data_IF_873222852793
#
_entry.id   IF_873222852793
#
_cell.length_a   1.000
_cell.length_b   1.000
_cell.length_c   1.000
_cell.angle_alpha   90.00
_cell.angle_beta   90.00
_cell.angle_gamma   90.00
#
_symmetry.space_group_name_H-M   'P 1'
#
loop_
_entity.id
_entity.type
_entity.pdbx_description
1 polymer ?
#
# COMPACT_ATOMS: atom_id res chain seq x y z
N UNK A 1 -7.28 3.50 15.35
CA UNK A 1 -6.44 3.05 15.85
C UNK A 1 -4.87 4.36 15.90
N UNK A 2 -4.89 4.39 17.33
CA UNK A 2 -3.47 5.72 17.24
C UNK A 2 -2.70 4.98 17.88
N UNK A 3 -1.44 5.59 17.00
CA UNK A 3 -0.22 4.85 17.23
C UNK A 3 0.38 6.27 18.07
N UNK A 4 1.15 5.73 19.08
CA UNK A 4 2.16 6.43 19.75
C UNK A 4 2.98 7.10 19.61
N UNK A 5 2.58 8.58 19.57
CA UNK A 5 3.51 10.13 19.48
C UNK A 5 4.07 10.71 20.55
N UNK A 6 5.50 11.10 20.20
CA UNK A 6 6.12 11.97 21.15
C UNK A 6 7.37 12.91 20.52
N UNK A 7 7.02 14.38 21.07
CA UNK A 7 7.69 15.37 20.55
C UNK A 7 9.05 15.27 21.12
N UNK A 8 10.31 14.89 20.70
CA UNK A 8 12.13 15.35 20.75
C UNK A 8 12.74 15.94 19.55
N UNK A 9 13.65 16.31 20.27
CA UNK A 9 14.67 17.20 19.34
C UNK A 9 15.30 15.90 18.05
N UNK A 10 15.46 16.25 17.01
CA UNK A 10 16.02 15.65 16.30
C UNK A 10 17.16 14.29 16.24
N UNK A 11 18.23 15.85 17.11
CA UNK A 11 19.53 15.08 17.40
C UNK A 11 19.31 13.87 18.89
N UNK A 12 18.54 13.95 19.56
CA UNK A 12 17.85 13.33 20.65
C UNK A 12 17.26 11.82 19.92
N UNK A 13 16.72 11.86 19.35
CA UNK A 13 15.80 10.58 18.44
C UNK A 13 17.07 10.25 17.65
N UNK A 14 18.06 10.84 17.10
CA UNK A 14 19.16 10.08 16.60
C UNK A 14 19.68 9.09 17.70
N UNK A 15 20.18 9.45 18.54
CA UNK A 15 20.92 8.83 19.69
C UNK A 15 20.45 7.63 19.61
N UNK A 16 19.23 7.53 19.52
CA UNK A 16 18.39 6.22 19.96
C UNK A 16 18.38 5.35 19.39
N UNK A 17 19.04 4.32 20.32
CA UNK A 17 19.55 2.47 19.57
C UNK A 17 17.98 2.03 19.30
N UNK A 18 18.56 1.53 17.37
CA UNK A 18 17.53 0.08 17.42
C UNK A 18 17.47 -0.91 17.76
N UNK A 19 16.35 -1.35 17.59
CA UNK A 19 15.80 -2.75 18.00
C UNK A 19 17.05 -3.51 17.60
N UNK A 20 17.65 -4.59 18.65
CA UNK A 20 18.32 -5.68 17.77
C UNK A 20 17.27 -6.93 17.25
N UNK A 21 17.50 -7.60 16.25
CA UNK A 21 17.13 -8.42 15.30
C UNK A 21 16.32 -9.49 16.47
N UNK A 22 15.58 -9.63 15.74
CA UNK A 22 14.83 -11.17 17.00
C UNK A 22 14.20 -11.84 15.93
N UNK A 23 14.71 -13.17 15.61
CA UNK A 23 13.79 -14.16 15.04
C UNK A 23 12.26 -14.10 15.42
N UNK A 24 11.48 -14.31 14.18
CA UNK A 24 10.19 -14.61 13.88
C UNK A 24 9.41 -15.41 15.03
N UNK A 25 8.72 -15.52 15.92
CA UNK A 25 7.93 -16.91 16.77
C UNK A 25 6.43 -17.02 15.50
N UNK A 26 6.87 -18.30 15.96
CA UNK A 26 5.31 -19.26 15.36
C UNK A 26 4.31 -18.54 16.48
N UNK A 27 2.96 -17.85 15.20
CA UNK A 27 2.07 -17.65 16.34
C UNK A 27 1.10 -18.65 17.33
N UNK A 28 0.92 -17.74 18.39
CA UNK A 28 -0.15 -18.40 19.32
C UNK A 28 -1.14 -18.60 18.93
N UNK A 29 -1.56 -20.31 19.79
CA UNK A 29 -2.67 -20.58 18.88
C UNK A 29 -3.53 -20.23 19.53
N UNK A 30 -3.94 -19.46 20.75
CA UNK A 30 -4.83 -18.85 21.30
C UNK A 30 -4.88 -17.54 21.31
N UNK A 31 -4.36 -16.68 20.88
CA UNK A 31 -4.10 -15.62 20.13
C UNK A 31 -4.88 -15.64 19.01
N UNK A 32 -4.19 -16.09 17.53
CA UNK A 32 -5.24 -16.96 16.67
C UNK A 32 -6.24 -17.07 16.78
N UNK A 33 -7.04 -17.49 17.89
CA UNK A 33 -8.41 -18.03 18.04
C UNK A 33 -8.94 -16.62 18.54
N UNK A 34 -8.51 -15.76 19.23
CA UNK A 34 -9.30 -14.44 19.67
C UNK A 34 -9.13 -13.75 18.80
N UNK A 35 -7.94 -13.68 17.48
CA UNK A 35 -8.14 -12.46 16.70
C UNK A 35 -9.42 -13.59 15.88
N UNK A 36 -9.61 -14.89 15.62
CA UNK A 36 -10.95 -15.42 14.52
C UNK A 36 -11.97 -15.13 14.86
N UNK A 37 -12.55 -15.42 16.56
CA UNK A 37 -13.40 -14.74 17.19
C UNK A 37 -13.74 -13.36 16.70
N UNK A 38 -12.65 -12.19 17.22
CA UNK A 38 -13.44 -10.97 16.56
C UNK A 38 -13.13 -10.27 15.15
N UNK A 39 -12.52 -11.17 14.49
CA UNK A 39 -12.89 -11.34 12.92
C UNK A 39 -14.39 -11.33 12.82
N UNK A 40 -15.40 -12.29 13.27
CA UNK A 40 -16.75 -12.79 13.12
C UNK A 40 -17.85 -11.56 13.20
N UNK A 41 -17.05 -10.72 14.26
CA UNK A 41 -17.91 -9.23 14.40
C UNK A 41 -17.90 -8.10 13.26
N UNK A 42 -16.90 -8.40 12.49
CA UNK A 42 -16.33 -7.20 11.50
C UNK A 42 -16.38 -8.14 9.97
N UNK A 43 -16.65 -9.55 10.00
CA UNK A 43 -16.96 -10.21 8.59
C UNK A 43 -18.38 -10.45 8.46
N UNK A 44 -19.06 -10.47 9.50
CA UNK A 44 -20.68 -11.18 9.41
C UNK A 44 -21.60 -9.70 8.87
N UNK A 45 -21.16 -8.49 9.38
CA UNK A 45 -21.95 -7.17 8.88
C UNK A 45 -22.01 -7.23 6.91
N UNK A 46 -20.56 -7.91 6.53
CA UNK A 46 -19.96 -8.12 4.98
C UNK A 46 -20.65 -9.09 4.54
N UNK A 47 -21.28 -10.38 5.23
CA UNK A 47 -22.03 -11.74 4.39
C UNK A 47 -20.75 -12.17 3.64
N UNK A 48 -19.52 -12.17 4.78
CA UNK A 48 -18.32 -12.50 4.20
C UNK A 48 -18.04 -14.24 3.48
N UNK A 49 -18.14 -14.33 2.09
CA UNK A 49 -18.18 -15.86 1.36
C UNK A 49 -16.33 -16.19 0.31
N UNK A 50 -16.27 -17.53 0.39
CA UNK A 50 -15.02 -17.24 -0.32
C UNK A 50 -14.80 -18.38 -1.21
N UNK A 51 -14.15 -18.67 -1.76
CA UNK A 51 -14.02 -20.00 -3.00
C UNK A 51 -12.71 -20.75 -2.97
N UNK A 52 -12.32 -22.01 -3.65
CA UNK A 52 -11.53 -22.21 -3.69
C UNK A 52 -10.84 -22.71 -4.90
N UNK A 53 -9.72 -22.62 -5.29
CA UNK A 53 -9.25 -22.98 -6.38
C UNK A 53 -7.92 -23.87 -6.55
N UNK A 54 -7.43 -24.86 -7.26
CA UNK A 54 -6.87 -26.24 -6.72
C UNK A 54 -6.36 -26.49 -5.10
N UNK A 55 -7.63 -26.53 -3.98
CA UNK A 55 -6.90 -26.47 -2.68
C UNK A 55 -6.62 -28.35 -2.76
N UNK A 56 -6.94 -28.96 -3.74
CA UNK A 56 -6.84 -30.71 -3.76
C UNK A 56 -4.60 -30.76 -3.79
N UNK A 57 -4.17 -29.71 -4.44
CA UNK A 57 -3.01 -29.30 -4.87
C UNK A 57 -2.11 -29.16 -3.49
N UNK A 58 -2.83 -28.74 -2.18
CA UNK A 58 -2.31 -28.34 -0.93
C UNK A 58 -2.50 -29.35 -0.14
N UNK A 59 -0.99 -30.01 0.49
CA UNK A 59 -1.28 -30.88 1.96
C UNK A 59 -1.51 -29.98 3.11
N UNK A 60 -2.18 -30.37 3.29
CA UNK A 60 -3.01 -29.57 4.95
C UNK A 60 -1.73 -29.56 6.01
N UNK A 61 -1.00 -30.37 6.01
CA UNK A 61 0.40 -30.20 6.87
C UNK A 61 1.53 -29.02 6.37
N UNK A 62 1.50 -28.80 4.79
CA UNK A 62 2.45 -28.37 4.08
C UNK A 62 2.30 -26.36 3.99
N UNK A 63 3.23 -25.72 4.74
CA UNK A 63 3.19 -24.41 5.01
C UNK A 63 3.43 -23.71 3.55
N UNK A 64 2.16 -22.60 3.23
CA UNK A 64 2.79 -22.11 1.96
C UNK A 64 2.77 -20.54 2.19
N UNK A 65 3.54 -19.83 1.00
CA UNK A 65 3.22 -18.68 1.12
C UNK A 65 1.89 -18.32 0.67
N UNK A 66 1.42 -16.99 0.91
CA UNK A 66 0.16 -16.58 0.97
C UNK A 66 0.64 -15.00 1.33
N UNK A 67 -0.32 -14.87 -0.56
CA UNK A 67 -0.50 -13.76 -1.13
C UNK A 67 -1.73 -12.76 -1.45
N UNK A 68 -1.61 -11.87 -0.75
CA UNK A 68 -2.96 -11.07 -0.89
C UNK A 68 -3.04 -9.73 -1.31
N UNK A 69 -3.89 -9.25 -1.91
CA UNK A 69 -3.86 -8.05 -2.43
C UNK A 69 -4.57 -7.28 -0.84
N UNK A 70 -3.77 -6.06 -1.15
CA UNK A 70 -3.89 -5.06 -0.33
C UNK A 70 -5.05 -3.94 0.08
N UNK A 71 -6.64 -4.14 0.06
CA UNK A 71 -7.48 -3.11 -0.10
C UNK A 71 -8.37 -2.80 1.44
N UNK A 72 -8.01 -3.59 2.36
CA UNK A 72 -9.01 -3.13 3.64
C UNK A 72 -8.05 -3.28 5.05
N UNK A 73 -8.70 -2.86 5.64
CA UNK A 73 -8.25 -3.15 7.27
C UNK A 73 -9.10 -4.78 7.62
N UNK A 74 -9.97 -5.33 6.82
CA UNK A 74 -10.31 -6.39 7.31
C UNK A 74 -9.66 -7.31 6.85
N UNK A 75 -8.59 -7.29 6.00
CA UNK A 75 -7.60 -8.58 5.18
C UNK A 75 -7.24 -8.89 6.13
N UNK A 76 -6.49 -9.03 7.10
CA UNK A 76 -6.16 -10.23 8.24
C UNK A 76 -7.02 -10.68 8.71
N UNK A 77 -8.40 -10.33 9.13
CA UNK A 77 -9.70 -11.25 9.45
C UNK A 77 -10.20 -12.06 8.58
N UNK A 78 -10.20 -11.70 7.13
CA UNK A 78 -10.81 -12.37 6.13
C UNK A 78 -9.54 -13.67 5.85
N UNK A 79 -8.26 -13.54 6.09
CA UNK A 79 -6.97 -14.72 5.86
C UNK A 79 -7.49 -15.46 7.37
N UNK A 80 -7.52 -14.81 8.50
CA UNK A 80 -7.72 -15.89 9.68
C UNK A 80 -8.90 -16.46 9.50
N UNK A 81 -9.94 -16.26 9.04
CA UNK A 81 -11.22 -16.74 8.21
C UNK A 81 -11.38 -17.83 7.69
N UNK A 82 -10.35 -18.22 6.80
CA UNK A 82 -9.63 -19.11 5.39
C UNK A 82 -8.77 -20.09 6.13
N UNK A 83 -7.82 -19.50 6.45
CA UNK A 83 -6.51 -20.17 7.46
C UNK A 83 -6.63 -21.08 8.70
N UNK A 84 -7.65 -20.66 9.25
CA UNK A 84 -7.76 -20.85 10.86
C UNK A 84 -8.09 -22.72 10.96
N UNK A 85 -7.61 -23.56 11.32
CA UNK A 85 -6.44 -23.02 12.53
C UNK A 85 -4.93 -23.40 12.15
N UNK A 86 -4.84 -23.38 10.54
CA UNK A 86 -3.32 -23.79 10.51
C UNK A 86 -1.98 -22.45 10.61
N UNK A 87 -1.15 -22.16 10.86
CA UNK A 87 -0.48 -21.42 11.69
C UNK A 87 0.10 -20.88 10.78
N UNK A 88 -0.11 -19.05 10.42
CA UNK A 88 0.33 -18.11 9.12
C UNK A 88 1.62 -17.01 10.19
N UNK A 89 2.63 -16.56 9.59
CA UNK A 89 3.08 -15.82 10.38
C UNK A 89 2.84 -14.26 9.45
N UNK A 90 2.66 -13.33 9.42
CA UNK A 90 2.24 -11.88 8.93
C UNK A 90 3.44 -11.15 8.30
N UNK A 91 3.98 -10.68 7.57
CA UNK A 91 5.10 -9.71 7.55
C UNK A 91 4.06 -8.51 7.23
N UNK A 92 4.27 -7.78 8.05
CA UNK A 92 3.82 -6.48 8.64
C UNK A 92 4.96 -5.37 8.66
N UNK A 93 4.44 -4.11 8.71
CA UNK A 93 5.04 -2.57 7.97
C UNK A 93 5.36 -2.42 10.48
N UNK A 94 6.56 -1.92 9.98
CA UNK A 94 7.01 -1.87 11.38
C UNK A 94 6.70 -1.13 12.51
N UNK A 95 6.18 0.10 11.69
CA UNK A 95 4.76 1.01 13.06
C UNK A 95 4.28 0.61 13.38
N UNK A 96 3.27 -0.68 13.10
CA UNK A 96 2.24 -1.61 13.64
C UNK A 96 3.11 -2.44 15.22
N UNK A 97 4.75 -1.95 15.36
CA UNK A 97 4.77 -2.68 16.63
C UNK A 97 5.30 -1.41 17.64
N UNK A 98 5.22 -0.03 17.12
CA UNK A 98 4.88 1.02 17.99
C UNK A 98 4.22 0.88 18.99
N UNK A 99 4.40 1.45 20.26
CA UNK A 99 3.89 1.04 21.18
C UNK A 99 4.39 0.58 22.28
N UNK A 100 3.76 0.49 24.10
CA UNK A 100 3.86 -0.59 25.16
C UNK A 100 3.71 -1.34 25.07
N UNK A 101 4.26 -2.82 24.77
CA UNK A 101 3.74 -3.90 25.01
C UNK A 101 3.35 -4.21 23.92
N UNK A 102 3.25 -2.93 22.44
CA UNK A 102 3.10 -3.78 20.78
C UNK A 102 3.87 -5.26 20.29
N UNK A 103 5.04 -4.39 20.42
CA UNK A 103 6.22 -5.26 19.64
C UNK A 103 6.10 -6.64 20.68
N UNK A 104 5.42 -7.24 21.83
CA UNK A 104 5.11 -8.56 22.10
C UNK A 104 4.26 -8.97 21.80
N UNK A 105 3.38 -8.22 21.75
CA UNK A 105 2.06 -8.54 20.91
C UNK A 105 1.86 -9.23 19.71
N UNK A 106 2.50 -8.37 18.93
CA UNK A 106 3.23 -8.35 17.28
C UNK A 106 3.29 -9.74 17.09
N UNK A 107 4.58 -9.99 17.77
CA UNK A 107 5.51 -11.15 17.84
C UNK A 107 4.94 -12.31 17.87
N UNK A 108 3.72 -12.47 18.98
CA UNK A 108 3.42 -13.39 19.61
C UNK A 108 2.00 -13.57 18.55
N UNK A 109 1.63 -13.30 18.02
CA UNK A 109 0.43 -13.17 16.71
C UNK A 109 1.32 -13.74 15.61
N UNK A 110 2.37 -13.79 15.53
CA UNK A 110 3.74 -13.88 14.46
C UNK A 110 3.87 -13.09 13.59
N UNK A 111 3.79 -11.51 13.88
CA UNK A 111 4.38 -10.47 12.86
C UNK A 111 6.23 -10.99 12.64
N UNK A 112 6.22 -10.52 11.55
CA UNK A 112 7.17 -10.05 10.84
C UNK A 112 7.66 -8.57 10.81
N UNK A 113 8.33 -7.52 11.55
CA UNK A 113 8.36 -6.45 10.43
C UNK A 113 9.38 -6.09 9.64
N UNK A 114 8.48 -5.48 9.18
CA UNK A 114 9.73 -5.08 7.57
C UNK A 114 9.31 -3.25 7.81
N UNK A 115 10.01 -2.45 6.67
CA UNK A 115 10.06 -1.24 6.15
C UNK A 115 9.92 -1.17 5.20
N UNK A 116 8.43 -0.52 4.49
CA UNK A 116 7.65 -0.40 3.74
C UNK A 116 9.24 -0.30 2.55
N UNK A 117 9.39 -0.11 1.03
CA UNK A 117 10.26 -0.27 0.04
C UNK A 117 11.09 -0.09 0.37
N UNK A 118 11.72 -0.44 1.70
CA UNK A 118 13.39 -0.42 2.25
C UNK A 118 14.12 -1.60 1.99
N UNK A 119 15.10 -2.09 0.91
CA UNK A 119 15.78 -3.16 1.11
C UNK A 119 15.69 -4.10 2.32
N UNK A 120 15.38 -5.29 2.62
CA UNK A 120 15.71 -5.85 3.82
C UNK A 120 15.83 -7.80 3.42
N UNK A 121 17.01 -7.80 3.47
CA UNK A 121 17.14 -9.61 3.36
C UNK A 121 17.33 -9.92 4.74
N UNK A 122 16.79 -9.57 5.93
CA UNK A 122 16.27 -10.29 7.38
C UNK A 122 15.20 -10.95 7.30
N UNK A 123 14.43 -9.81 5.91
CA UNK A 123 12.98 -10.46 5.77
C UNK A 123 12.90 -11.74 5.09
N UNK A 124 13.67 -11.68 4.72
CA UNK A 124 13.70 -13.60 3.59
C UNK A 124 14.45 -14.26 4.34
N UNK A 125 15.09 -14.23 5.38
CA UNK A 125 15.37 -14.93 6.46
C UNK A 125 14.35 -15.49 6.79
N UNK A 126 13.80 -14.57 7.88
CA UNK A 126 13.02 -14.64 8.52
C UNK A 126 11.73 -15.45 7.89
N UNK A 127 11.18 -15.28 6.76
CA UNK A 127 10.48 -15.79 6.30
C UNK A 127 10.59 -17.49 5.97
N UNK A 128 11.78 -17.39 5.42
CA UNK A 128 12.83 -19.01 5.57
C UNK A 128 12.44 -19.75 6.22
N UNK A 129 13.08 -18.98 7.95
CA UNK A 129 12.91 -19.66 9.14
C UNK A 129 11.42 -20.38 9.39
N UNK A 130 10.27 -19.29 9.05
CA UNK A 130 9.01 -19.56 9.57
C UNK A 130 8.65 -21.05 8.95
N UNK A 131 8.43 -20.56 7.54
CA UNK A 131 8.31 -21.92 6.38
C UNK A 131 8.90 -23.02 6.79
N UNK A 132 10.46 -23.50 6.77
CA UNK A 132 10.91 -24.27 6.79
C UNK A 132 11.49 -24.59 8.39
N UNK A 133 11.91 -24.31 9.14
CA UNK A 133 11.67 -24.70 10.23
C UNK A 133 10.45 -24.92 11.31
N UNK A 134 9.67 -23.49 10.99
CA UNK A 134 9.01 -23.51 11.78
C UNK A 134 7.34 -24.31 11.27
N UNK A 135 7.62 -25.02 10.55
CA UNK A 135 6.35 -25.48 9.23
C UNK A 135 4.96 -24.52 9.92
N UNK A 136 5.39 -23.45 9.57
CA UNK A 136 4.66 -22.04 9.47
C UNK A 136 4.66 -21.49 8.07
N UNK A 137 2.95 -21.37 7.67
CA UNK A 137 2.57 -20.43 6.53
C UNK A 137 3.55 -18.85 6.66
N UNK A 138 3.25 -18.08 5.49
CA UNK A 138 3.75 -16.89 5.47
C UNK A 138 2.71 -16.20 4.54
N UNK A 139 1.71 -15.04 5.52
CA UNK A 139 1.29 -13.96 4.79
C UNK A 139 2.24 -13.20 4.39
N UNK A 140 2.29 -12.56 3.03
CA UNK A 140 2.64 -11.45 2.16
C UNK A 140 1.55 -10.29 1.39
N UNK A 141 1.52 -9.22 2.20
CA UNK A 141 0.88 -8.34 0.95
C UNK A 141 2.03 -7.65 -0.15
N UNK A 142 1.71 -8.40 -1.29
CA UNK A 142 3.15 -7.51 -2.07
C UNK A 142 3.26 -6.49 -2.51
N UNK A 143 1.78 -6.05 -2.76
CA UNK A 143 1.65 -4.65 -3.41
C UNK A 143 2.23 -3.98 -2.31
N UNK A 144 2.74 -4.38 -0.92
CA UNK A 144 3.68 -3.49 0.23
C UNK A 144 2.64 -1.99 0.82
N UNK A 145 1.44 -1.69 -0.42
CA UNK A 145 0.57 -0.68 -0.21
C UNK A 145 -0.73 -0.96 -0.19
N UNK A 146 -1.56 -0.18 0.53
CA UNK A 146 -2.89 -0.60 -0.28
C UNK A 146 -3.51 0.10 -1.10
N UNK A 147 -4.63 -0.06 -2.09
CA UNK A 147 -4.70 0.20 -3.52
C UNK A 147 -5.81 1.89 -2.63
N UNK A 148 -5.19 3.02 -3.85
CA UNK A 148 -5.64 3.87 -3.92
C UNK A 148 -7.42 4.70 -4.50
N UNK A 149 -7.10 3.55 -6.05
CA UNK A 149 -7.87 3.82 -6.67
C UNK A 149 -9.09 2.69 -6.95
N UNK A 150 -8.74 1.70 -6.34
CA UNK A 150 -9.30 0.19 -6.53
C UNK A 150 -8.53 -0.46 -7.26
N UNK A 151 -7.78 -0.71 -7.80
CA UNK A 151 -7.16 -1.11 -8.54
C UNK A 151 -6.06 -1.67 -8.21
N UNK A 152 -5.19 -2.77 -9.05
CA UNK A 152 -3.83 -3.14 -8.45
C UNK A 152 -2.80 -2.93 -8.48
N UNK A 153 -2.27 -2.39 -7.42
CA UNK A 153 -0.53 -1.70 -7.25
C UNK A 153 0.45 -2.62 -7.90
N UNK A 154 1.35 -1.65 -8.61
CA UNK A 154 2.67 -2.17 -9.24
C UNK A 154 3.20 -3.50 -7.82
N UNK A 155 3.49 -4.41 -8.21
CA UNK A 155 4.51 -5.88 -7.97
C UNK A 155 5.82 -5.44 -8.24
N UNK A 156 6.84 -5.50 -6.80
CA UNK A 156 7.81 -5.46 -7.08
C UNK A 156 8.47 -6.23 -8.15
N UNK A 157 9.54 -6.30 -8.85
CA UNK A 157 9.70 -6.90 -10.09
C UNK A 157 10.78 -7.93 -9.46
N UNK A 158 10.83 -9.10 -10.07
CA UNK A 158 11.60 -10.46 -9.97
C UNK A 158 10.70 -10.32 -8.53
N UNK A 159 9.56 -10.63 -8.39
CA UNK A 159 9.12 -11.51 -7.27
C UNK A 159 9.10 -13.09 -7.11
N UNK A 160 9.35 -13.41 -8.63
CA UNK A 160 9.17 -14.97 -8.85
C UNK A 160 10.75 -15.56 -8.96
N UNK A 161 11.57 -14.52 -8.27
CA UNK A 161 13.53 -15.19 -7.54
C UNK A 161 12.79 -14.92 -6.35
N UNK A 162 12.02 -14.79 -5.47
CA UNK A 162 12.00 -14.66 -4.34
C UNK A 162 10.81 -16.32 -4.01
N UNK A 163 9.94 -16.20 -4.82
CA UNK A 163 9.12 -17.13 -5.04
C UNK A 163 10.08 -19.19 -4.98
N UNK A 164 11.13 -18.53 -6.26
CA UNK A 164 12.13 -20.17 -6.23
C UNK A 164 12.88 -19.85 -4.94
N UNK A 165 13.09 -18.71 -4.36
CA UNK A 165 14.12 -18.69 -2.74
C UNK A 165 13.67 -19.59 -2.14
N UNK A 166 12.12 -19.42 -1.71
CA UNK A 166 11.27 -19.67 -1.00
C UNK A 166 10.85 -21.30 -0.91
N UNK A 167 10.55 -21.91 -2.48
CA UNK A 167 10.49 -23.30 -2.81
C UNK A 167 9.28 -23.92 -2.39
N UNK A 168 8.23 -23.05 -1.76
CA UNK A 168 6.39 -23.58 -0.74
C UNK A 168 5.56 -23.28 -2.20
N UNK A 169 5.14 -23.88 -1.72
CA UNK A 169 3.33 -23.97 -2.70
C UNK A 169 3.02 -21.98 -2.23
N UNK A 170 2.75 -22.03 -3.79
CA UNK A 170 2.05 -20.28 -3.09
C UNK A 170 0.81 -20.01 -3.24
N UNK A 171 0.04 -19.47 -2.58
CA UNK A 171 -1.45 -18.94 -2.62
C UNK A 171 -1.86 -17.93 -2.47
N UNK A 172 -2.49 -17.39 -3.66
CA UNK A 172 -3.12 -16.32 -3.59
C UNK A 172 -4.63 -16.18 -3.09
N UNK A 173 -5.08 -15.06 -1.95
CA UNK A 173 -5.97 -14.54 -1.63
C UNK A 173 -6.57 -13.19 -2.15
N UNK A 174 -7.71 -13.06 -3.52
CA UNK A 174 -7.87 -11.73 -4.21
C UNK A 174 -9.41 -11.56 -3.72
N UNK A 175 -9.43 -10.26 -2.89
CA UNK A 175 -10.57 -9.89 -1.97
C UNK A 175 -11.53 -8.84 -3.25
N UNK A 176 -12.70 -8.84 -3.33
CA UNK A 176 -13.46 -8.36 -3.86
C UNK A 176 -14.56 -7.54 -2.83
N UNK A 177 -15.06 -6.21 -3.55
CA UNK A 177 -15.77 -5.18 -2.19
C UNK A 177 -14.90 -4.98 -1.00
N UNK A 178 -13.87 -5.61 -0.53
CA UNK A 178 -13.34 -5.38 0.55
C UNK A 178 -12.51 -3.62 0.34
N UNK A 179 -11.95 -3.07 -0.68
CA UNK A 179 -11.64 -2.16 -0.66
C UNK A 179 -13.26 -0.94 -0.68
N UNK A 180 -14.22 -1.54 -1.62
CA UNK A 180 -15.18 -0.61 -1.33
C UNK A 180 -16.18 -0.31 0.16
N UNK A 181 -16.00 -0.91 0.88
CA UNK A 181 -16.28 -1.05 2.63
C UNK A 181 -15.23 -0.22 2.71
N UNK A 182 -14.49 0.21 2.97
CA UNK A 182 -13.42 1.46 3.90
C UNK A 182 -12.46 1.56 3.46
N UNK A 183 -12.43 2.55 2.07
CA UNK A 183 -11.07 2.95 0.94
C UNK A 183 -10.70 4.12 2.21
N UNK A 184 -9.08 4.21 1.97
CA UNK A 184 -8.46 5.39 2.41
C UNK A 184 -8.92 6.56 2.25
N UNK A 185 -9.02 6.75 0.76
CA UNK A 185 -9.90 8.21 0.40
C UNK A 185 -10.61 8.81 1.44
N UNK A 186 -11.63 7.61 1.63
CA UNK A 186 -12.82 8.28 2.16
C UNK A 186 -12.80 7.89 4.14
N UNK A 187 -11.35 8.27 4.40
CA UNK A 187 -11.16 8.05 6.05
C UNK A 187 -11.44 7.06 6.76
N UNK A 188 -11.44 5.87 5.98
CA UNK A 188 -11.64 4.54 6.37
C UNK A 188 -13.27 4.35 6.83
N UNK A 189 -14.49 5.32 6.51
CA UNK A 189 -15.70 5.30 6.71
C UNK A 189 -15.82 4.07 6.24
N UNK A 190 -16.97 3.36 7.06
CA UNK A 190 -17.47 1.57 6.62
C UNK A 190 -18.67 1.97 6.08
N UNK A 191 -18.76 1.27 4.86
CA UNK A 191 -19.68 0.99 4.04
C UNK A 191 -20.49 -0.60 4.33
N UNK A 192 -21.87 -0.28 3.30
CA UNK A 192 -22.40 -1.67 3.75
C UNK A 192 -22.26 -2.02 2.62
N UNK A 193 -21.00 -2.89 2.39
CA UNK A 193 -20.56 -3.68 1.33
C UNK A 193 -20.32 -5.15 1.46
N UNK A 194 -20.98 -6.32 0.38
CA UNK A 194 -20.70 -7.71 0.39
C UNK A 194 -19.59 -7.49 0.28
N UNK A 195 -18.10 -8.34 1.01
CA UNK A 195 -16.61 -8.94 0.73
C UNK A 195 -16.80 -10.45 0.06
N UNK A 196 -16.36 -10.83 -0.48
CA UNK A 196 -15.70 -12.26 -0.61
C UNK A 196 -14.41 -12.19 -1.01
N UNK A 197 -14.14 -13.34 -1.43
CA UNK A 197 -12.51 -13.69 -1.57
C UNK A 197 -12.23 -14.86 -2.56
N UNK A 198 -11.26 -14.74 -3.66
CA UNK A 198 -10.83 -15.83 -4.31
C UNK A 198 -10.10 -16.67 -3.99
N UNK A 199 -9.40 -17.70 -3.76
CA UNK A 199 -8.49 -18.70 -2.39
C UNK A 199 -7.89 -19.46 -4.17
N UNK A 200 -7.20 -19.27 -4.02
CA UNK A 200 -6.22 -20.08 -5.35
C UNK A 200 -4.84 -20.29 -5.12
N UNK A 201 -4.55 -21.84 -5.61
CA UNK A 201 -3.44 -22.36 -5.21
C UNK A 201 -1.99 -22.16 -6.74
N UNK A 202 -1.89 -20.74 -6.74
CA UNK A 202 -1.04 -20.42 -7.90
C UNK A 202 -0.38 -21.25 -8.13
N UNK A 203 0.73 -21.58 -7.23
CA UNK A 203 1.84 -23.04 -8.08
C UNK A 203 2.04 -23.78 -6.42
N UNK A 204 2.15 -24.92 -6.96
CA UNK A 204 3.51 -26.04 -5.91
C UNK A 204 4.77 -25.68 -6.07
N UNK A 205 5.08 -26.30 -4.66
CA UNK A 205 6.51 -26.19 -4.92
C UNK A 205 7.58 -27.05 -6.33
N UNK A 206 6.55 -27.88 -6.68
CA UNK A 206 7.31 -28.66 -7.86
C UNK A 206 7.26 -27.82 -9.02
N UNK A 207 6.00 -26.95 -9.17
CA UNK A 207 5.73 -25.93 -10.52
C UNK A 207 6.84 -24.75 -10.56
N UNK A 208 7.30 -24.21 -9.23
CA UNK A 208 7.98 -23.11 -8.84
C UNK A 208 9.19 -23.75 -9.62
N UNK A 209 9.98 -25.09 -9.48
CA UNK A 209 10.99 -25.36 -9.68
C UNK A 209 11.81 -25.47 -11.51
N UNK A 210 10.05 -25.70 -11.81
CA UNK A 210 10.08 -25.58 -13.67
C UNK A 210 10.14 -24.39 -14.11
N UNK A 211 9.18 -23.84 -13.53
CA UNK A 211 9.13 -22.12 -14.12
C UNK A 211 10.16 -21.33 -14.53
N UNK A 212 10.27 -20.44 -15.08
CA UNK A 212 11.23 -19.33 -15.08
C UNK A 212 10.60 -18.64 -14.50
N UNK A 213 11.63 -17.08 -13.90
CA UNK A 213 11.20 -15.72 -13.01
C UNK A 213 10.22 -15.30 -14.04
N UNK A 214 10.40 -15.40 -15.37
CA UNK A 214 9.55 -14.39 -16.02
C UNK A 214 8.19 -14.86 -16.19
N UNK A 215 7.95 -16.05 -16.14
CA UNK A 215 6.76 -16.83 -15.97
C UNK A 215 6.19 -16.53 -14.87
N UNK A 216 6.64 -16.26 -13.74
CA UNK A 216 6.28 -16.48 -12.54
C UNK A 216 5.36 -14.58 -12.43
N UNK A 217 6.49 -14.07 -12.55
CA UNK A 217 6.13 -12.44 -12.66
C UNK A 217 5.41 -12.54 -13.25
N UNK A 218 4.90 -13.02 -14.06
CA UNK A 218 3.53 -13.03 -15.22
C UNK A 218 2.34 -12.99 -14.70
N UNK A 219 2.86 -14.93 -14.20
CA UNK A 219 1.39 -15.52 -13.35
C UNK A 219 0.89 -14.81 -12.25
N UNK A 220 1.94 -13.80 -11.62
CA UNK A 220 1.45 -12.70 -10.45
C UNK A 220 0.91 -11.93 -10.79
N UNK A 221 1.52 -11.26 -11.82
CA UNK A 221 0.56 -9.50 -12.51
C UNK A 221 -1.19 -10.02 -13.07
N UNK A 222 -0.72 -11.28 -13.61
CA UNK A 222 -2.62 -11.84 -14.15
C UNK A 222 -3.39 -12.04 -12.51
N UNK A 223 -2.61 -12.77 -12.11
CA UNK A 223 -3.74 -12.73 -10.37
C UNK A 223 -4.14 -11.59 -9.51
N UNK A 224 -2.86 -10.45 -9.60
CA UNK A 224 -3.17 -9.59 -8.97
C UNK A 224 -4.05 -8.39 -9.64
N UNK A 225 -4.16 -8.73 -10.94
CA UNK A 225 -4.95 -7.61 -12.02
C UNK A 225 -6.27 -7.59 -11.88
N UNK A 226 -7.10 -6.89 -10.76
CA UNK A 226 -7.95 -6.52 -10.25
C UNK A 226 -8.57 -5.22 -10.56
N UNK A 227 -9.78 -4.84 -10.73
CA UNK A 227 -10.42 -3.48 -10.94
C UNK A 227 -11.92 -3.85 -9.97
N UNK A 228 -11.66 -2.62 -8.64
CA UNK A 228 -12.71 -3.07 -7.52
C UNK A 228 -14.00 -2.45 -8.39
N UNK A 229 -14.29 -1.04 -8.80
CA UNK A 229 -14.63 -0.52 -9.22
C UNK A 229 -15.43 -0.96 -10.42
N UNK A 230 -14.72 -1.83 -11.38
CA UNK A 230 -15.57 -2.50 -12.56
C UNK A 230 -16.18 -4.13 -11.97
N UNK A 231 -15.64 -4.34 -10.69
CA UNK A 231 -16.67 -5.33 -10.12
C UNK A 231 -17.64 -5.11 -9.45
N UNK A 232 -17.70 -3.43 -9.63
CA UNK A 232 -18.88 -3.29 -8.18
C UNK A 232 -20.07 -3.17 -9.30
N UNK A 233 -19.45 -2.36 -10.73
CA UNK A 233 -19.97 -2.44 -12.13
C UNK A 233 -21.00 -3.35 -12.64
N UNK A 234 -19.94 -4.44 -12.77
CA UNK A 234 -20.41 -5.77 -13.10
C UNK A 234 -21.32 -6.66 -12.45
N UNK A 235 -20.76 -6.29 -11.11
CA UNK A 235 -22.06 -7.45 -10.40
C UNK A 235 -23.25 -6.24 -9.54
N UNK A 236 -23.66 -5.11 -10.22
CA UNK A 236 -24.24 -4.19 -9.75
C UNK A 236 -24.06 -4.00 -8.08
N UNK A 237 -23.17 -3.79 -7.95
CA UNK A 237 -23.27 -3.44 -6.38
C UNK A 237 -23.43 -2.14 -5.74
N UNK A 238 -24.77 -1.93 -5.05
CA UNK A 238 -25.18 -1.04 -4.80
C UNK A 238 -24.50 -0.46 -3.67
N UNK A 239 -23.84 0.98 -3.56
CA UNK A 239 -23.24 1.56 -2.41
C UNK A 239 -24.14 2.62 -2.33
N UNK A 240 -24.69 3.03 -1.24
CA UNK A 240 -25.72 4.28 -1.22
C UNK A 240 -25.77 5.11 -0.02
N UNK A 241 -24.31 4.89 0.72
CA UNK A 241 -23.92 5.90 1.35
C UNK A 241 -24.10 7.31 1.17
N UNK A 242 -24.27 8.39 2.27
CA UNK A 242 -24.22 9.46 1.79
C UNK A 242 -22.96 10.35 1.76
N UNK A 243 -21.95 9.57 2.06
CA UNK A 243 -20.66 9.81 1.76
C UNK A 243 -19.67 9.41 1.53
N UNK A 244 -20.13 8.70 0.47
CA UNK A 244 -19.16 7.68 -0.63
C UNK A 244 -18.44 8.67 -1.48
N UNK A 245 -18.35 9.58 -2.10
CA UNK A 245 -17.27 10.69 -2.34
C UNK A 245 -16.64 11.68 -1.31
N UNK A 246 -16.74 11.59 0.00
CA UNK A 246 -15.90 12.23 0.52
C UNK A 246 -14.59 11.86 0.52
N UNK A 247 -13.56 12.56 0.43
CA UNK A 247 -12.24 12.72 0.15
C UNK A 247 -11.38 12.09 -1.37
N UNK A 248 -12.43 11.95 -2.29
CA UNK A 248 -12.28 11.30 -3.38
C UNK A 248 -11.07 12.28 -4.15
N UNK A 249 -11.33 13.85 -3.70
CA UNK A 249 -9.92 14.13 -4.15
C UNK A 249 -8.83 14.05 -3.77
N UNK A 250 -8.25 13.58 -2.66
CA UNK A 250 -7.39 12.84 -2.52
C UNK A 250 -6.57 11.79 -3.66
N UNK A 251 -7.23 11.53 -4.32
CA UNK A 251 -7.23 10.18 -5.18
C UNK A 251 -7.17 10.69 -6.74
N UNK A 252 -8.74 11.91 -7.02
CA UNK A 252 -8.46 12.97 -8.07
C UNK A 252 -8.48 14.08 -8.25
N UNK A 253 -6.96 14.40 -7.92
CA UNK A 253 -6.52 15.95 -7.42
C UNK A 253 -6.28 16.57 -8.66
N UNK A 254 -6.05 16.35 -10.16
CA UNK A 254 -6.61 17.29 -11.23
C UNK A 254 -7.87 16.88 -12.29
N UNK A 255 -8.38 17.64 -11.98
CA UNK A 255 -9.44 18.14 -12.53
C UNK A 255 -9.40 18.05 -14.45
N UNK A 256 -10.04 17.13 -14.77
CA UNK A 256 -9.84 16.91 -16.22
C UNK A 256 -10.46 18.09 -17.43
N UNK A 257 -11.42 19.06 -16.86
CA UNK A 257 -11.52 19.92 -17.56
C UNK A 257 -11.37 21.24 -18.04
N UNK A 258 -10.66 21.41 -17.02
CA UNK A 258 -9.66 23.04 -16.48
C UNK A 258 -8.59 22.81 -16.29
N UNK A 259 -7.90 21.21 -16.13
CA UNK A 259 -6.39 20.89 -15.76
C UNK A 259 -5.73 21.52 -14.58
N UNK A 260 -6.47 22.22 -13.37
CA UNK A 260 -6.05 22.60 -12.74
C UNK A 260 -5.52 21.42 -11.46
N UNK A 261 -4.68 21.76 -10.53
CA UNK A 261 -4.96 20.86 -9.25
C UNK A 261 -4.96 21.32 -8.31
N UNK A 262 -5.21 20.33 -7.31
CA UNK A 262 -5.52 20.96 -5.63
C UNK A 262 -6.71 21.66 -5.56
N UNK A 263 -7.97 21.68 -6.82
CA UNK A 263 -8.93 22.79 -6.35
C UNK A 263 -9.86 21.13 -6.71
N UNK A 264 -10.11 20.64 -6.72
CA UNK A 264 -11.21 19.19 -6.41
C UNK A 264 -11.34 19.28 -4.78
N UNK A 265 -12.86 19.01 -4.33
CA UNK A 265 -13.33 18.33 -3.17
C UNK A 265 -14.20 17.30 -3.37
N UNK A 266 -13.82 16.63 -2.71
CA UNK A 266 -14.90 15.15 -2.20
C UNK A 266 -16.05 15.41 -1.39
N UNK A 267 -17.03 15.63 -1.34
CA UNK A 267 -17.60 15.55 -0.95
C UNK A 267 -18.76 15.34 -0.64
N UNK A 268 -19.91 14.28 0.33
CA UNK A 268 -20.97 13.33 0.05
C UNK A 268 -21.06 12.50 -1.05
N UNK A 269 -21.84 13.01 -1.82
CA UNK A 269 -21.89 12.11 -2.97
C UNK A 269 -21.14 12.71 -4.65
N UNK A 270 -20.40 13.91 -4.06
CA UNK A 270 -20.05 14.65 -5.16
C UNK A 270 -18.39 15.26 -5.64
N UNK A 271 -17.88 15.58 -6.44
CA UNK A 271 -16.45 15.71 -6.62
C UNK A 271 -16.62 16.88 -7.25
N UNK A 272 -16.61 18.06 -6.46
CA UNK A 272 -16.42 19.49 -7.57
C UNK A 272 -15.16 20.10 -7.62
N UNK A 273 -14.79 20.55 -8.77
CA UNK A 273 -13.74 22.07 -9.21
C UNK A 273 -14.47 22.72 -8.70
N UNK A 274 -13.70 23.50 -7.49
CA UNK A 274 -13.49 25.06 -7.54
C UNK A 274 -13.22 26.30 -8.36
N UNK A 275 -12.59 25.67 -9.16
CA UNK A 275 -11.44 26.37 -10.22
C UNK A 275 -12.75 26.91 -11.69
N UNK A 276 -12.95 25.58 -11.98
CA UNK A 276 -14.04 25.59 -13.35
C UNK A 276 -15.64 25.41 -12.98
N UNK A 277 -15.91 25.29 -11.06
CA UNK A 277 -17.46 24.76 -11.30
C UNK A 277 -17.85 23.41 -11.38
N UNK A 278 -17.27 22.77 -12.60
CA UNK A 278 -17.59 21.30 -12.90
C UNK A 278 -17.73 20.13 -11.83
N UNK A 279 -19.06 19.67 -11.81
CA UNK A 279 -19.57 18.94 -10.63
C UNK A 279 -19.70 17.56 -11.27
N UNK A 280 -19.22 16.37 -10.47
CA UNK A 280 -18.81 14.90 -11.13
C UNK A 280 -19.75 14.43 -9.81
N UNK A 281 -21.11 13.53 -10.17
CA UNK A 281 -21.73 12.88 -9.29
C UNK A 281 -20.94 11.77 -9.07
N UNK A 282 -20.74 10.62 -7.62
CA UNK A 282 -20.50 9.56 -7.49
C UNK A 282 -21.92 8.40 -7.35
N UNK A 283 -22.36 7.99 -8.67
CA UNK A 283 -23.62 7.19 -8.44
C UNK A 283 -23.38 6.19 -7.54
N UNK A 284 -24.62 5.24 -7.37
CA UNK A 284 -24.26 4.20 -6.62
C UNK A 284 -23.44 2.94 -7.19
N UNK A 285 -23.70 2.93 -7.80
CA UNK A 285 -22.52 1.38 -8.57
C UNK A 285 -21.09 2.06 -9.02
N UNK A 286 -20.94 3.14 -8.68
CA UNK A 286 -19.17 3.36 -8.56
C UNK A 286 -19.02 4.14 -9.95
N UNK A 287 -20.14 4.75 -10.77
CA UNK A 287 -19.54 5.57 -11.94
C UNK A 287 -19.61 6.99 -11.14
N UNK A 288 -18.65 8.15 -11.85
CA UNK A 288 -18.54 9.32 -12.17
C UNK A 288 -19.17 9.75 -13.14
N UNK A 289 -20.20 10.27 -12.63
CA UNK A 289 -21.35 11.88 -13.84
C UNK A 289 -21.23 12.67 -13.63
N UNK A 290 -20.89 13.57 -14.69
CA UNK A 290 -20.88 15.08 -14.76
C UNK A 290 -22.32 15.10 -14.50
N UNK A 291 -22.60 16.39 -13.64
CA UNK A 291 -23.74 16.67 -13.25
C UNK A 291 -24.50 17.73 -14.61
N UNK A 292 -23.57 18.58 -15.46
CA UNK A 292 -24.09 19.04 -16.37
C UNK A 292 -22.64 18.64 -17.46
N UNK A 293 -23.34 18.22 -18.93
CA UNK A 293 -22.61 18.01 -20.03
C UNK A 293 -21.88 16.47 -19.94
N UNK A 294 -20.98 16.52 -20.47
CA UNK A 294 -20.44 15.14 -20.43
C UNK A 294 -18.85 15.05 -19.61
N UNK A 295 -19.12 13.31 -19.48
CA UNK A 295 -18.08 13.08 -18.53
C UNK A 295 -16.54 12.85 -18.80
N UNK A 296 -15.93 13.80 -18.94
CA UNK A 296 -14.63 12.93 -19.71
C UNK A 296 -13.78 11.63 -18.80
N UNK A 297 -14.42 11.32 -17.61
CA UNK A 297 -13.98 9.80 -17.61
C UNK A 297 -15.73 9.48 -16.49
N UNK A 298 -15.77 8.32 -16.86
CA UNK A 298 -16.97 7.62 -15.60
C UNK A 298 -16.24 6.84 -14.87
N UNK A 299 -15.44 6.23 -15.06
CA UNK A 299 -14.69 5.49 -14.21
C UNK A 299 -13.31 5.74 -13.89
N UNK A 300 -13.51 6.07 -12.27
CA UNK A 300 -12.51 6.43 -10.93
C UNK A 300 -11.08 5.96 -11.46
N UNK A 301 -11.08 4.32 -11.88
CA UNK A 301 -9.13 3.85 -12.16
C UNK A 301 -8.90 4.94 -13.63
N UNK A 302 -9.93 5.48 -14.55
CA UNK A 302 -9.16 5.71 -15.89
C UNK A 302 -8.81 7.18 -15.38
N UNK A 303 -9.30 8.25 -14.96
CA UNK A 303 -9.43 9.03 -14.11
C UNK A 303 -7.86 9.17 -13.58
N UNK A 304 -7.65 8.62 -12.58
CA UNK A 304 -6.41 8.14 -11.76
C UNK A 304 -5.27 7.85 -12.85
N UNK A 305 -5.00 6.87 -13.77
CA UNK A 305 -4.75 6.22 -14.87
C UNK A 305 -3.95 7.65 -15.71
N UNK A 306 -5.08 8.47 -15.78
CA UNK A 306 -4.84 9.70 -16.65
C UNK A 306 -3.72 10.64 -16.00
N UNK A 307 -3.97 10.75 -14.46
CA UNK A 307 -3.06 11.76 -14.10
C UNK A 307 -1.74 10.84 -13.95
N UNK A 308 -1.68 9.87 -14.00
CA UNK A 308 -0.64 8.96 -14.03
C UNK A 308 0.18 9.58 -15.62
N UNK A 309 -0.59 9.48 -16.20
CA UNK A 309 -0.11 9.90 -17.74
C UNK A 309 0.65 11.39 -17.37
N UNK A 310 -0.17 12.25 -17.12
CA UNK A 310 0.28 14.07 -16.61
C UNK A 310 1.86 14.09 -16.36
N UNK A 311 1.30 13.29 -14.86
CA UNK A 311 2.78 13.52 -13.98
C UNK A 311 3.87 12.47 -15.14
N UNK A 312 3.62 11.90 -15.75
CA UNK A 312 5.20 10.89 -16.75
C UNK A 312 5.58 12.20 -17.45
N UNK A 313 4.50 12.92 -17.96
CA UNK A 313 4.25 14.11 -19.12
C UNK A 313 5.49 14.83 -18.64
N UNK A 314 4.89 15.50 -17.23
CA UNK A 314 5.60 16.54 -16.80
C UNK A 314 7.22 16.11 -16.25
N UNK A 315 7.37 14.60 -16.15
CA UNK A 315 8.69 13.85 -15.60
C UNK A 315 9.72 14.08 -16.75
N UNK A 316 8.82 13.96 -18.07
CA UNK A 316 9.35 13.86 -19.35
C UNK A 316 9.99 15.26 -20.40
N UNK A 317 9.54 16.30 -19.63
CA UNK A 317 9.60 17.43 -19.94
C UNK A 317 10.18 18.41 -19.25
N UNK A 318 10.65 17.80 -18.09
CA UNK A 318 11.72 17.95 -17.20
C UNK A 318 10.77 19.34 -16.00
N UNK A 319 9.41 19.44 -15.96
CA UNK A 319 8.51 20.17 -15.75
C UNK A 319 8.31 19.92 -14.40
N UNK A 320 8.65 18.75 -13.90
CA UNK A 320 8.05 17.59 -12.75
C UNK A 320 8.71 18.47 -11.75
N UNK A 321 7.73 19.25 -10.94
CA UNK A 321 8.69 19.37 -8.90
C UNK A 321 7.80 19.49 -8.01
N UNK A 322 7.55 19.11 -7.28
CA UNK A 322 6.85 18.97 -5.72
C UNK A 322 7.74 19.56 -4.91
N UNK A 323 7.04 20.56 -4.01
CA UNK A 323 7.39 20.94 -2.82
C UNK A 323 6.29 21.73 -1.84
N UNK A 324 6.86 20.60 -0.51
CA UNK A 324 5.64 21.20 0.43
C UNK A 324 6.17 21.53 1.68
N UNK A 325 5.50 21.86 2.80
CA UNK A 325 5.86 21.86 4.17
C UNK A 325 4.95 20.59 4.86
N UNK A 326 6.48 20.37 5.77
CA UNK A 326 5.89 19.16 6.46
C UNK A 326 5.97 19.26 8.01
N UNK A 327 5.33 18.59 8.91
CA UNK A 327 5.35 18.21 10.26
C UNK A 327 6.45 16.56 9.93
N UNK A 328 7.16 16.49 10.55
CA UNK A 328 8.42 15.34 10.22
C UNK A 328 8.43 14.45 11.66
N UNK A 329 8.12 13.15 11.12
CA UNK A 329 8.00 12.04 12.31
C UNK A 329 9.41 11.23 11.92
N UNK A 330 9.87 10.50 12.80
CA UNK A 330 10.65 9.81 13.03
C UNK A 330 10.56 8.42 13.58
N UNK A 331 10.60 7.70 12.71
CA UNK A 331 10.89 5.76 13.94
C UNK A 331 12.29 5.54 13.14
N UNK A 332 13.27 4.91 14.45
CA UNK A 332 14.05 4.47 15.28
C UNK A 332 14.01 3.31 15.88
N UNK A 333 13.46 3.78 16.93
CA UNK A 333 12.69 2.26 17.89
C UNK A 333 11.09 2.04 17.81
N UNK A 334 11.04 0.84 18.47
CA UNK A 334 9.33 0.49 18.45
C UNK A 334 8.92 0.94 19.37
N UNK A 335 9.55 2.64 20.38
CA UNK A 335 8.29 3.13 21.05
C UNK A 335 7.62 4.20 20.87
N UNK A 336 7.83 4.85 19.68
CA UNK A 336 7.04 5.75 19.41
C UNK A 336 7.87 6.52 17.92
N UNK A 337 6.52 7.09 17.34
CA UNK A 337 6.63 7.73 16.01
C UNK A 337 7.04 9.48 17.01
N UNK A 338 8.15 9.91 16.77
CA UNK A 338 9.06 11.16 16.98
C UNK A 338 8.57 11.93 16.66
N UNK A 339 7.98 13.35 16.93
CA UNK A 339 8.00 14.43 16.09
C UNK A 339 8.81 15.04 15.78
N UNK A 340 9.95 15.46 15.31
CA UNK A 340 11.36 16.41 15.56
C UNK A 340 11.31 17.97 15.15
N UNK A 341 10.01 18.04 14.61
CA UNK A 341 9.66 19.03 13.87
C UNK A 341 9.27 19.66 12.52
N UNK A 342 9.19 20.68 12.19
CA UNK A 342 8.74 21.15 10.87
C UNK A 342 10.18 20.89 9.76
N UNK A 343 9.60 21.02 7.91
CA UNK A 343 10.76 21.57 6.93
C UNK A 343 10.18 20.94 5.93
N UNK A 344 11.28 21.18 4.99
CA UNK A 344 10.43 21.09 3.59
C UNK A 344 10.63 19.76 2.60
N UNK A 345 9.98 19.25 2.02
CA UNK A 345 10.03 17.78 1.34
C UNK A 345 9.77 18.43 -0.32
N UNK A 346 10.84 18.11 -0.93
CA UNK A 346 10.84 18.67 -2.57
C UNK A 346 11.06 16.87 -2.75
N UNK A 347 10.34 16.77 -4.14
CA UNK A 347 10.19 15.56 -5.28
C UNK A 347 11.11 16.15 -5.93
N UNK A 348 11.66 15.97 -6.76
CA UNK A 348 11.59 16.09 -8.93
C UNK A 348 12.43 14.80 -9.25
N UNK A 349 13.26 15.36 -10.43
CA UNK A 349 13.94 14.29 -11.15
C UNK A 349 15.01 13.73 -10.27
N UNK A 350 15.52 14.55 -9.41
CA UNK A 350 16.93 13.77 -8.75
C UNK A 350 16.07 12.90 -7.66
N UNK A 351 15.04 12.81 -7.41
CA UNK A 351 14.36 12.05 -6.04
C UNK A 351 13.68 12.82 -5.49
N UNK A 352 14.27 12.20 -3.65
CA UNK A 352 13.18 13.29 -2.84
C UNK A 352 15.10 13.89 -1.90
N UNK A 353 14.81 14.53 -1.37
CA UNK A 353 15.33 16.32 -0.69
C UNK A 353 14.33 16.38 0.68
N UNK A 354 14.88 16.20 1.68
CA UNK A 354 14.09 16.54 2.93
C UNK A 354 15.05 17.41 4.10
N UNK A 355 14.59 18.55 3.74
CA UNK A 355 15.44 19.76 4.76
C UNK A 355 14.77 19.82 5.98
N UNK A 356 15.39 20.75 6.89
CA UNK A 356 14.35 20.45 8.66
C UNK A 356 14.93 20.60 9.84
N UNK A 357 13.91 21.03 10.53
CA UNK A 357 14.33 20.64 12.32
C UNK A 357 15.68 21.97 12.44
N UNK A 358 15.03 22.79 11.97
CA UNK A 358 16.27 24.18 12.22
C UNK A 358 17.72 23.97 11.57
N UNK A 359 17.51 23.85 10.13
CA UNK A 359 18.68 23.23 8.99
C UNK A 359 19.71 21.73 10.14
N UNK A 360 19.31 21.05 10.97
CA UNK A 360 19.87 20.27 11.47
C UNK A 360 19.60 18.96 10.40
N UNK A 361 18.58 18.68 10.21
CA UNK A 361 18.17 17.97 8.84
C UNK A 361 18.61 17.83 7.42
N UNK A 362 19.01 17.36 6.88
CA UNK A 362 19.23 17.35 5.54
C UNK A 362 19.11 15.36 5.28
N UNK A 363 18.34 15.13 4.08
CA UNK A 363 18.29 13.73 3.72
C UNK A 363 17.92 13.70 2.54
N UNK A 364 18.25 13.09 1.90
CA UNK A 364 18.10 12.72 0.40
C UNK A 364 18.10 11.72 0.10
N UNK A 365 17.35 11.34 -0.65
CA UNK A 365 16.88 9.80 -1.55
C UNK A 365 16.79 9.73 -2.76
N UNK A 366 17.55 8.99 -3.76
CA UNK A 366 17.87 9.00 -4.97
C UNK A 366 16.57 8.76 -5.80
N UNK A 367 16.07 8.74 -7.20
CA UNK A 367 15.16 7.87 -7.90
C UNK A 367 15.14 6.16 -8.23
N UNK A 368 16.41 5.46 -7.82
CA UNK A 368 16.35 4.41 -8.15
C UNK A 368 16.22 3.51 -6.77
N UNK A 369 16.18 4.66 -5.46
CA UNK A 369 16.42 3.94 -4.17
C UNK A 369 15.13 3.05 -4.39
N UNK A 370 14.06 3.00 -4.71
CA UNK A 370 12.82 2.36 -4.06
C UNK A 370 11.75 2.49 -5.79
N UNK A 371 11.16 1.56 -6.19
CA UNK A 371 10.20 1.34 -6.98
C UNK A 371 8.76 1.93 -6.52
N UNK A 372 8.54 2.44 -5.53
CA UNK A 372 7.22 3.21 -5.10
C UNK A 372 7.78 3.89 -3.87
N UNK A 373 6.60 4.64 -3.12
CA UNK A 373 6.90 5.23 -2.02
C UNK A 373 5.41 4.69 -0.99
N UNK A 374 6.29 4.73 0.46
CA UNK A 374 5.06 4.50 1.71
C UNK A 374 4.17 5.67 1.34
N UNK A 375 3.36 5.79 1.19
CA UNK A 375 2.25 6.69 1.27
C UNK A 375 0.74 6.28 1.86
N UNK A 376 0.31 6.96 2.71
CA UNK A 376 -0.90 6.38 3.14
C UNK A 376 -2.10 8.05 3.57
N UNK A 377 -3.26 7.86 3.31
CA UNK A 377 -4.25 8.83 3.92
C UNK A 377 -5.06 8.33 5.17
N UNK A 378 -5.03 9.59 6.16
CA UNK A 378 -5.47 9.09 7.41
C UNK A 378 -4.67 8.34 8.10
N UNK A 379 -3.52 8.50 8.38
CA UNK A 379 -2.59 7.26 8.95
C UNK A 379 -2.55 7.57 10.05
N UNK A 380 -3.26 6.82 10.98
CA UNK A 380 -3.19 6.15 12.45
C UNK A 380 -3.84 7.52 12.76
N UNK A 381 -4.59 8.09 12.51
CA UNK A 381 -5.92 9.36 12.68
C UNK A 381 -4.70 10.53 12.73
N UNK A 382 -3.40 10.42 11.99
CA UNK A 382 -2.76 11.91 12.22
C UNK A 382 -2.97 12.90 11.24
N UNK A 383 -2.53 12.16 9.63
CA UNK A 383 -2.56 13.27 8.21
C UNK A 383 -2.45 12.15 7.48
N UNK A 384 -2.39 12.69 6.55
CA UNK A 384 -1.79 12.50 5.19
C UNK A 384 -0.42 12.36 4.90
N UNK A 385 0.42 11.36 4.71
CA UNK A 385 1.24 10.94 5.15
C UNK A 385 2.51 10.22 4.10
N UNK A 386 3.79 10.77 3.44
CA UNK A 386 4.44 10.24 2.57
C UNK A 386 5.91 10.25 3.69
N UNK A 387 6.29 8.66 3.41
CA UNK A 387 7.29 8.20 4.17
C UNK A 387 8.60 8.15 3.21
N UNK A 388 9.74 8.26 3.35
CA UNK A 388 11.35 8.28 3.07
C UNK A 388 11.83 7.81 4.08
N UNK A 389 13.30 7.41 3.44
CA UNK A 389 14.02 7.17 4.47
C UNK A 389 15.21 5.78 4.05
N UNK A 390 15.68 5.15 4.70
CA UNK A 390 16.30 3.68 4.98
C UNK A 390 16.37 2.61 5.94
N UNK A 391 16.89 2.01 6.28
CA UNK A 391 17.23 0.87 7.35
C UNK A 391 17.97 1.45 8.41
N UNK A 392 18.39 2.78 8.68
CA UNK A 392 18.72 3.55 9.56
C UNK A 392 17.49 4.27 10.19
N UNK A 393 17.16 5.07 9.64
CA UNK A 393 15.87 5.99 10.21
C UNK A 393 14.66 6.39 9.00
N UNK A 394 13.64 6.39 9.28
CA UNK A 394 12.21 6.49 8.53
C UNK A 394 11.89 7.73 9.17
N UNK A 395 11.50 8.64 7.93
CA UNK A 395 11.17 10.03 7.83
C UNK A 395 9.33 9.72 7.23
N UNK A 396 8.73 10.39 8.76
CA UNK A 396 6.90 10.33 8.74
C UNK A 396 6.86 12.04 7.73
N UNK A 397 6.48 12.57 6.54
CA UNK A 397 6.42 13.65 6.30
C UNK A 397 4.68 14.08 6.29
N UNK A 398 4.62 14.52 6.61
CA UNK A 398 3.22 15.28 7.45
C UNK A 398 2.75 16.60 6.35
N UNK A 399 2.48 16.20 4.84
CA UNK A 399 1.83 17.58 4.20
C UNK A 399 1.23 18.93 5.12
N UNK A 400 1.21 19.95 4.82
CA UNK A 400 0.50 21.03 5.71
C UNK A 400 -0.39 21.79 4.80
N UNK A 401 -0.04 22.07 3.38
CA UNK A 401 -0.57 22.95 2.86
C UNK A 401 -1.40 22.52 1.38
N UNK A 402 -0.72 20.90 1.35
CA UNK A 402 -1.64 20.55 -0.20
C UNK A 402 -2.84 19.14 0.34
N UNK A 403 -3.64 18.83 0.13
CA UNK A 403 -4.43 17.46 0.50
C UNK A 403 -3.83 16.52 -0.75
N UNK A 404 -3.53 16.86 -1.80
CA UNK A 404 -3.28 16.10 -3.35
C UNK A 404 -1.81 15.57 -3.69
N UNK A 405 -1.19 15.91 -2.16
CA UNK A 405 0.29 15.51 -2.71
C UNK A 405 0.70 14.15 -2.17
N UNK A 406 -0.32 13.26 -1.64
CA UNK A 406 0.20 12.15 -1.63
C UNK A 406 0.03 10.89 -2.90
N UNK A 407 -0.86 11.17 -3.56
CA UNK A 407 -1.39 10.39 -4.89
C UNK A 407 -0.26 11.23 -6.01
N UNK A 408 0.11 12.48 -6.34
CA UNK A 408 0.93 12.99 -7.14
C UNK A 408 2.31 12.54 -6.52
N UNK A 409 2.56 12.75 -5.75
CA UNK A 409 4.16 12.21 -5.35
C UNK A 409 4.05 10.75 -5.70
N UNK A 410 3.35 9.80 -5.26
CA UNK A 410 3.60 8.32 -5.24
C UNK A 410 3.46 7.77 -6.91
N UNK A 411 2.54 8.78 -7.86
CA UNK A 411 2.81 8.54 -8.63
C UNK A 411 4.31 8.99 -9.76
N UNK A 412 4.47 9.80 -9.10
CA UNK A 412 5.55 10.48 -9.72
C UNK A 412 7.26 9.48 -9.85
N UNK A 413 6.68 8.80 -8.09
CA UNK A 413 8.01 8.04 -7.99
C UNK A 413 8.12 6.84 -8.64
N UNK A 414 6.41 6.33 -9.32
CA UNK A 414 6.83 5.16 -9.37
C UNK A 414 7.11 5.48 -11.12
N UNK A 415 6.65 6.19 -11.70
CA UNK A 415 6.86 6.83 -13.68
C UNK A 415 8.65 6.85 -13.89
N UNK A 416 9.12 8.17 -12.50
CA UNK A 416 10.35 8.04 -12.28
C UNK A 416 11.89 7.12 -12.59
N UNK A 417 11.13 6.12 -11.46
CA UNK A 417 11.62 5.02 -11.41
C UNK A 417 11.82 4.10 -12.37
N UNK A 418 10.65 3.86 -12.80
CA UNK A 418 10.67 3.35 -14.54
C UNK A 418 11.54 3.92 -15.25
N UNK A 419 11.42 5.25 -15.70
CA UNK A 419 12.18 6.28 -16.43
C UNK A 419 13.82 6.00 -16.56
N UNK A 420 14.26 5.96 -15.11
CA UNK A 420 15.84 6.23 -14.89
C UNK A 420 16.10 4.94 -15.21
N UNK A 421 15.37 3.93 -14.90
CA UNK A 421 15.70 2.33 -15.11
C UNK A 421 15.38 2.00 -16.22
N UNK A 422 15.13 2.50 -17.33
CA UNK A 422 15.04 2.10 -18.67
C UNK A 422 16.44 2.88 -19.25
N UNK A 423 16.89 4.08 -18.66
CA UNK A 423 17.67 4.50 -19.41
C UNK A 423 19.10 4.07 -19.26
N UNK A 424 18.99 3.13 -17.59
CA UNK A 424 19.62 2.78 -16.87
C UNK A 424 20.18 1.36 -18.03
N UNK A 425 19.21 0.52 -18.51
CA UNK A 425 19.29 -0.62 -18.91
C UNK A 425 19.62 -0.47 -21.10
N UNK A 426 19.50 0.78 -21.04
CA UNK A 426 20.19 1.29 -22.72
C UNK A 426 21.70 2.31 -22.59
N UNK A 427 22.45 1.43 -21.77
CA UNK A 427 23.70 2.38 -22.05
C UNK A 427 24.33 2.17 -23.19
N UNK A 428 24.21 3.30 -24.05
CA UNK A 428 25.05 3.61 -25.56
C UNK A 428 24.29 4.58 -26.57
N UNK A 429 23.13 5.47 -26.10
CA UNK A 429 22.67 6.52 -26.92
C UNK A 429 22.60 7.77 -25.99
N UNK A 430 24.15 8.55 -25.98
CA UNK A 430 24.46 9.24 -25.49
C UNK A 430 24.02 10.38 -27.07
N UNK A 431 22.90 10.77 -27.03
CA UNK A 431 23.34 11.76 -28.09
C UNK A 431 24.20 13.40 -27.91
N UNK A 432 24.80 12.60 -28.40
CA UNK A 432 26.11 13.81 -29.38
C UNK A 432 25.00 15.30 -30.01
N UNK A 433 24.47 16.03 -28.80
CA UNK A 433 23.51 16.90 -29.59
C UNK A 433 24.78 17.98 -29.34
N UNK A 434 24.76 19.43 -30.74
CA UNK A 434 25.24 20.41 -30.91
C UNK A 434 25.72 21.42 -30.07
#
# INVERSE_FOLDING_TARGET
MKIATKRLSYEKVLAKKRPKHRKPLRPNLLLATVIRILAIFDLLPTKFTYTWEGREKLSKKEPCLILMNHSSFIDLKIVSRIFYPKPYGIVCTSDGFVGFGMSLLMRLIGCIPTQKFVTDVSLIRDMQYLLKEKNCSVLMYPEASYSFDGTATPLPRKMGVLLKKLGVPVVTVITQGAFARDPLYNCLQKRKVQVSAKVKVLATAQELKTMTVAQLDEMLDEAFGFDNFKWQQENQIVIDEPFRADGLNRILYRCPHCNTEGQTEGKGTTLTCHSCGKVYALTELGYLQAVDGDSAFTHIPDWYSWQRRQVKQELEEGTYCLETQVDIGMMVDYKAIYMVGEGTLIHDADGFRLTGCDGKLAYNQGPLSCYSVYADYYWYEIGDMICIGNQDALYYCFPKDKADVVAKTRLAVEELYKQKKKRRAKPGEITQTP
#
